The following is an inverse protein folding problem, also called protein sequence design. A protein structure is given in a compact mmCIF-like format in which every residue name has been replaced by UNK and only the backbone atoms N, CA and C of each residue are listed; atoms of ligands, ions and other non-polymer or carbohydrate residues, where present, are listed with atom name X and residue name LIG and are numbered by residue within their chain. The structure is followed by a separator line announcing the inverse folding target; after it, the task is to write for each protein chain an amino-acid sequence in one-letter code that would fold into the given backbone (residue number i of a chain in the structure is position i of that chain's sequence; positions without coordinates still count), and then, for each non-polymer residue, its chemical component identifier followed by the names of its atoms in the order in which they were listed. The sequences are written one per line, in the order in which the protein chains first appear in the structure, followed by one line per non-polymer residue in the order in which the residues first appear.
data_IF_553310503216
#
_entry.id   IF_553310503216
#
_cell.length_a   1.000
_cell.length_b   1.000
_cell.length_c   1.000
_cell.angle_alpha   90.00
_cell.angle_beta   90.00
_cell.angle_gamma   90.00
#
_symmetry.space_group_name_H-M   'P 1'
#
loop_
_entity.id
_entity.type
_entity.pdbx_description
1 polymer ?
#
# COMPACT_ATOMS: atom_id res chain seq x y z
N UNK A 1 -22.40 -17.31 -28.14
CA UNK A 1 -22.24 -16.02 -27.37
C UNK A 1 -21.65 -16.34 -26.54
N UNK A 2 -20.34 -15.25 -26.28
CA UNK A 2 -19.61 -15.36 -25.09
C UNK A 2 -20.19 -14.58 -23.70
N UNK A 3 -20.46 -15.14 -23.05
CA UNK A 3 -20.96 -14.82 -21.83
C UNK A 3 -20.39 -13.80 -20.82
N UNK A 4 -18.87 -14.40 -20.82
CA UNK A 4 -18.32 -13.56 -19.88
C UNK A 4 -18.36 -12.01 -20.49
N UNK A 5 -18.52 -11.60 -22.00
CA UNK A 5 -18.41 -10.41 -22.54
C UNK A 5 -19.65 -9.66 -22.81
N UNK A 6 -20.70 -10.33 -22.84
CA UNK A 6 -22.42 -10.14 -22.48
C UNK A 6 -22.53 -9.67 -20.71
N UNK A 7 -21.78 -10.50 -19.89
CA UNK A 7 -22.25 -10.04 -18.26
C UNK A 7 -21.26 -8.42 -18.50
N UNK A 8 -19.95 -8.68 -19.48
CA UNK A 8 -19.25 -6.88 -18.90
C UNK A 8 -20.03 -6.10 -19.20
N UNK A 9 -20.69 -5.88 -20.75
CA UNK A 9 -21.27 -4.74 -21.07
C UNK A 9 -23.00 -4.55 -20.37
N UNK A 10 -23.55 -5.67 -20.19
CA UNK A 10 -24.47 -5.67 -18.98
C UNK A 10 -24.21 -4.77 -17.62
N UNK A 11 -23.03 -5.42 -16.97
CA UNK A 11 -22.70 -4.10 -16.04
C UNK A 11 -22.26 -2.85 -16.43
N UNK A 12 -21.52 -2.34 -17.95
CA UNK A 12 -21.21 -1.30 -18.07
C UNK A 12 -23.18 -0.41 -18.52
N UNK A 13 -24.10 -0.66 -19.24
CA UNK A 13 -24.94 -0.51 -19.53
C UNK A 13 -25.56 -0.25 -18.18
N UNK A 14 -25.96 -1.09 -17.07
CA UNK A 14 -26.40 -0.87 -16.53
C UNK A 14 -26.11 0.64 -15.33
N UNK A 15 -24.76 0.91 -15.69
CA UNK A 15 -24.18 2.69 -15.15
C UNK A 15 -24.17 3.61 -15.52
N UNK A 16 -25.03 3.03 -17.18
CA UNK A 16 -25.61 4.55 -17.79
C UNK A 16 -26.57 5.79 -17.42
N UNK A 17 -26.21 6.87 -17.18
CA UNK A 17 -27.38 8.21 -16.42
C UNK A 17 -26.56 8.28 -14.72
N UNK A 18 -25.99 7.32 -14.56
CA UNK A 18 -24.79 7.78 -13.21
C UNK A 18 -24.25 8.95 -13.37
N UNK A 19 -24.53 9.63 -12.06
CA UNK A 19 -24.16 11.00 -11.85
C UNK A 19 -23.20 10.98 -10.77
N UNK A 20 -21.97 11.10 -10.90
CA UNK A 20 -20.94 11.91 -9.40
C UNK A 20 -21.37 12.26 -8.44
N UNK A 21 -21.42 12.58 -7.36
CA UNK A 21 -21.46 13.73 -6.35
C UNK A 21 -20.23 14.07 -5.92
N UNK A 22 -20.46 14.92 -4.93
CA UNK A 22 -19.47 16.19 -4.41
C UNK A 22 -19.43 15.81 -2.48
N UNK A 23 -17.91 15.15 -2.27
CA UNK A 23 -17.94 15.42 -1.05
C UNK A 23 -18.22 16.53 -0.05
N UNK A 24 -18.00 16.46 0.93
CA UNK A 24 -18.10 18.02 2.34
C UNK A 24 -17.11 18.77 1.72
N UNK A 25 -15.44 18.18 1.44
CA UNK A 25 -14.56 19.19 0.98
C UNK A 25 -14.53 19.51 -0.67
N UNK A 26 -15.57 19.13 -1.06
CA UNK A 26 -15.72 19.62 -2.85
C UNK A 26 -14.86 18.36 -3.59
N UNK A 27 -14.22 17.78 -3.11
CA UNK A 27 -13.90 16.56 -3.74
C UNK A 27 -14.83 15.41 -4.58
N UNK A 28 -14.72 14.92 -5.92
CA UNK A 28 -15.64 14.03 -6.31
C UNK A 28 -15.73 13.16 -5.81
N UNK A 29 -17.04 12.49 -5.26
CA UNK A 29 -17.58 10.89 -4.69
C UNK A 29 -17.89 10.17 -6.08
N UNK A 30 -17.08 9.08 -6.02
CA UNK A 30 -18.45 8.35 -7.11
C UNK A 30 -18.22 6.94 -6.01
N UNK A 31 -18.77 5.85 -6.34
CA UNK A 31 -18.70 4.63 -6.15
C UNK A 31 -17.46 3.69 -7.34
N UNK A 32 -17.47 4.16 -7.88
CA UNK A 32 -16.16 3.72 -8.84
C UNK A 32 -14.88 4.04 -8.07
N UNK A 33 -14.68 4.91 -7.79
CA UNK A 33 -13.34 5.10 -6.91
C UNK A 33 -13.78 5.11 -5.62
N UNK A 34 -15.05 4.86 -4.61
CA UNK A 34 -14.90 4.35 -3.58
C UNK A 34 -14.25 3.14 -3.43
N UNK A 35 -14.95 1.95 -4.39
CA UNK A 35 -14.18 0.40 -4.48
C UNK A 35 -13.04 0.66 -5.38
N UNK A 36 -12.61 1.22 -6.00
CA UNK A 36 -10.92 1.90 -6.24
C UNK A 36 -10.32 1.84 -4.89
N UNK A 37 -10.35 2.82 -3.99
CA UNK A 37 -10.24 3.38 -2.87
C UNK A 37 -9.21 4.15 -3.06
N UNK A 38 -9.71 4.81 -3.81
CA UNK A 38 -9.30 6.65 -4.07
C UNK A 38 -10.39 7.48 -4.69
N UNK A 39 -10.52 8.72 -4.20
CA UNK A 39 -11.33 9.51 -4.12
C UNK A 39 -11.33 10.80 -5.51
N UNK A 40 -11.46 9.81 -6.29
CA UNK A 40 -11.21 10.76 -7.91
C UNK A 40 -12.31 10.13 -8.64
N UNK A 41 -12.43 11.05 -9.96
CA UNK A 41 -13.14 10.24 -11.11
C UNK A 41 -12.30 10.37 -12.39
N UNK A 42 -11.65 8.78 -12.73
CA UNK A 42 -10.90 8.06 -13.35
C UNK A 42 -11.52 7.14 -14.00
N UNK A 43 -12.13 7.45 -15.56
CA UNK A 43 -12.75 6.83 -16.72
C UNK A 43 -11.82 4.99 -16.28
N UNK A 44 -11.02 5.06 -16.24
CA UNK A 44 -10.22 3.46 -15.94
C UNK A 44 -10.78 2.66 -15.02
N UNK A 45 -11.15 3.75 -13.48
CA UNK A 45 -11.52 3.16 -12.50
C UNK A 45 -13.20 2.59 -12.69
N UNK A 46 -13.52 3.77 -13.97
CA UNK A 46 -14.95 3.09 -14.42
C UNK A 46 -14.78 1.19 -14.58
N UNK A 47 -13.86 1.35 -15.80
CA UNK A 47 -13.77 0.41 -16.82
C UNK A 47 -13.18 -0.55 -15.77
N UNK A 48 -12.38 -0.69 -14.98
CA UNK A 48 -11.61 -1.43 -14.10
C UNK A 48 -13.35 -2.18 -13.09
N UNK A 49 -14.08 -1.74 -12.52
CA UNK A 49 -15.29 -1.75 -11.32
C UNK A 49 -16.01 -2.93 -12.53
N UNK A 50 -16.50 -1.96 -14.03
CA UNK A 50 -17.38 -2.88 -14.63
C UNK A 50 -16.53 -4.32 -14.78
N UNK A 51 -15.33 -4.48 -14.83
CA UNK A 51 -14.73 -5.71 -15.09
C UNK A 51 -14.73 -7.07 -13.85
N UNK A 52 -14.55 -6.17 -12.67
CA UNK A 52 -14.59 -7.00 -11.24
C UNK A 52 -16.20 -7.17 -11.45
N UNK A 53 -16.98 -6.51 -11.38
CA UNK A 53 -18.46 -6.83 -11.13
C UNK A 53 -19.02 -7.95 -11.94
N UNK A 54 -19.07 -7.54 -13.31
CA UNK A 54 -19.32 -8.69 -13.88
C UNK A 54 -18.62 -9.99 -14.19
N UNK A 55 -17.46 -10.43 -12.75
CA UNK A 55 -16.08 -10.88 -13.12
C UNK A 55 -15.57 -11.61 -13.96
N UNK A 56 -15.27 -10.46 -14.65
CA UNK A 56 -14.00 -10.14 -15.62
C UNK A 56 -12.93 -9.58 -14.56
N UNK A 57 -12.88 -9.61 -13.42
CA UNK A 57 -11.83 -8.89 -12.71
C UNK A 57 -10.30 -9.55 -13.19
N UNK A 58 -10.26 -10.48 -13.73
CA UNK A 58 -9.04 -11.27 -14.43
C UNK A 58 -8.49 -10.76 -16.25
N UNK A 59 -9.29 -10.39 -16.69
CA UNK A 59 -9.16 -10.38 -18.24
C UNK A 59 -8.31 -9.02 -18.56
N UNK A 60 -8.26 -7.99 -17.06
CA UNK A 60 -7.70 -7.15 -17.29
C UNK A 60 -7.02 -6.40 -15.80
N UNK A 61 -5.77 -5.73 -15.60
CA UNK A 61 -5.80 -5.28 -14.25
C UNK A 61 -6.28 -4.29 -13.70
N UNK A 62 -6.83 -4.41 -12.26
CA UNK A 62 -7.48 -3.04 -12.10
C UNK A 62 -6.38 -1.97 -12.27
N UNK A 63 -7.12 -0.76 -12.63
CA UNK A 63 -6.31 0.51 -13.27
C UNK A 63 -7.02 1.80 -12.99
N UNK A 64 -6.23 2.86 -12.10
CA UNK A 64 -6.56 4.21 -12.55
C UNK A 64 -6.34 5.45 -13.79
N UNK A 65 -5.46 4.91 -13.89
CA UNK A 65 -4.26 5.40 -15.15
C UNK A 65 -4.83 4.95 -16.30
N UNK A 66 -5.03 5.26 -17.86
CA UNK A 66 -5.13 4.95 -18.65
C UNK A 66 -3.61 4.54 -19.65
N UNK A 67 -2.85 5.31 -19.57
CA UNK A 67 -1.67 4.82 -20.28
C UNK A 67 -1.08 3.70 -19.01
N UNK A 68 -1.25 3.58 -18.02
CA UNK A 68 -0.63 2.19 -16.96
C UNK A 68 -1.57 0.77 -17.80
N UNK A 69 -3.02 1.39 -18.16
CA UNK A 69 -3.91 0.47 -18.55
C UNK A 69 -3.30 -0.01 -20.16
N UNK A 70 -2.69 0.95 -21.25
CA UNK A 70 -2.67 0.62 -22.30
C UNK A 70 -1.29 -0.10 -22.42
N UNK A 71 -0.70 0.23 -21.80
CA UNK A 71 1.02 -0.50 -21.57
C UNK A 71 0.41 -1.72 -21.00
N UNK A 72 -0.37 -2.48 -20.32
CA UNK A 72 -0.66 -4.13 -20.14
C UNK A 72 -0.88 -4.36 -20.93
N UNK A 73 -2.11 -3.88 -21.84
CA UNK A 73 -2.30 -4.61 -23.09
C UNK A 73 -1.14 -4.45 -24.16
N UNK A 74 -0.56 -3.45 -24.49
CA UNK A 74 0.47 -3.39 -25.23
C UNK A 74 1.75 -4.57 -24.69
N UNK A 75 1.93 -4.80 -23.79
CA UNK A 75 2.69 -5.96 -23.01
C UNK A 75 2.43 -7.58 -23.51
N UNK A 76 0.83 -7.50 -23.21
CA UNK A 76 0.21 -8.72 -23.96
C UNK A 76 -0.09 -8.97 -25.49
N UNK A 77 0.48 -7.70 -26.13
CA UNK A 77 0.43 -7.90 -27.86
C UNK A 77 -1.52 -7.63 -28.01
N UNK A 78 -1.99 -7.02 -26.87
CA UNK A 78 -3.59 -6.95 -26.77
C UNK A 78 -4.26 -5.75 -27.15
N UNK A 79 -3.40 -4.66 -28.01
CA UNK A 79 -3.14 -3.48 -28.24
C UNK A 79 -3.32 -3.05 -29.50
N UNK A 80 -4.78 -3.05 -30.68
CA UNK A 80 -4.65 -3.09 -31.91
C UNK A 80 -5.32 -1.21 -32.45
N UNK A 81 -5.78 -1.45 -33.83
CA UNK A 81 -6.54 -0.50 -34.37
C UNK A 81 -7.92 -0.83 -34.92
N UNK A 82 -8.44 -1.94 -34.50
CA UNK A 82 -9.03 -2.14 -35.07
C UNK A 82 -10.94 -2.19 -33.90
N UNK A 83 -11.57 -1.36 -34.34
CA UNK A 83 -12.74 -1.25 -33.10
C UNK A 83 -13.80 -3.03 -32.84
N UNK A 84 -13.91 -3.40 -31.87
CA UNK A 84 -14.54 -4.64 -31.51
C UNK A 84 -15.43 -4.06 -30.72
N UNK A 85 -16.61 -4.90 -30.47
CA UNK A 85 -17.71 -4.77 -28.94
C UNK A 85 -17.19 -5.08 -27.91
N UNK A 86 -16.79 -4.70 -27.32
CA UNK A 86 -16.44 -5.22 -25.78
C UNK A 86 -14.49 -4.84 -25.25
N UNK A 87 -14.44 -4.00 -26.46
CA UNK A 87 -12.77 -3.53 -26.76
C UNK A 87 -13.04 -2.29 -25.67
N UNK A 88 -11.66 -1.83 -25.36
CA UNK A 88 -11.64 -0.44 -24.56
C UNK A 88 -11.16 0.07 -25.14
N UNK A 89 -11.78 1.49 -25.42
CA UNK A 89 -11.42 2.25 -26.65
C UNK A 89 -10.16 3.37 -25.92
N UNK A 90 -9.22 3.62 -26.39
CA UNK A 90 -8.34 4.47 -25.84
C UNK A 90 -8.39 5.74 -26.86
N UNK A 91 -8.50 7.16 -26.20
CA UNK A 91 -8.57 8.40 -26.95
C UNK A 91 -7.40 9.44 -26.20
N UNK A 92 -6.83 9.86 -27.11
CA UNK A 92 -6.32 11.08 -27.04
C UNK A 92 -6.81 12.52 -27.49
N UNK A 93 -7.40 13.32 -26.33
CA UNK A 93 -7.65 14.49 -26.06
C UNK A 93 -7.20 15.60 -25.63
N UNK A 94 -5.72 15.49 -25.15
CA UNK A 94 -4.64 16.47 -24.60
C UNK A 94 -3.90 16.67 -25.49
N UNK A 95 -3.59 17.29 -26.34
CA UNK A 95 -2.64 17.59 -26.95
C UNK A 95 -1.52 18.12 -25.53
N UNK A 96 -0.10 17.23 -26.51
CA UNK A 96 1.46 17.63 -25.49
C UNK A 96 1.31 16.71 -24.27
N UNK A 97 0.76 15.75 -24.56
CA UNK A 97 1.20 14.53 -23.16
C UNK A 97 1.22 13.02 -23.89
N UNK A 98 1.93 12.54 -24.84
CA UNK A 98 2.16 11.09 -25.18
C UNK A 98 1.34 10.01 -25.03
N UNK A 99 0.34 9.33 -24.80
CA UNK A 99 -0.55 8.53 -24.36
C UNK A 99 -2.00 8.93 -24.43
N UNK A 100 -2.53 7.67 -24.19
CA UNK A 100 -4.16 7.69 -24.29
C UNK A 100 -4.23 8.11 -22.50
N UNK A 101 -5.43 9.19 -22.74
CA UNK A 101 -6.05 10.11 -21.38
C UNK A 101 -7.43 10.00 -21.20
N UNK A 102 -7.76 9.29 -22.31
CA UNK A 102 -9.42 8.46 -21.62
C UNK A 102 -9.60 7.10 -22.15
N UNK A 103 -10.38 6.58 -21.80
CA UNK A 103 -10.81 5.46 -21.85
C UNK A 103 -12.12 4.77 -22.37
N UNK A 104 -13.01 4.57 -22.70
CA UNK A 104 -14.52 4.13 -22.68
C UNK A 104 -14.65 2.19 -23.12
N UNK A 105 -15.92 2.09 -23.08
CA UNK A 105 -16.19 0.42 -23.51
C UNK A 105 -17.23 0.55 -24.89
N UNK A 106 -16.44 -0.13 -25.84
CA UNK A 106 -17.09 -0.15 -26.92
C UNK A 106 -18.21 -0.94 -26.84
N UNK A 107 -19.37 -0.56 -27.21
CA UNK A 107 -20.97 -1.43 -26.69
C UNK A 107 -21.47 -1.74 -28.33
N UNK A 108 -21.32 -0.83 -28.98
CA UNK A 108 -21.51 -1.26 -31.01
C UNK A 108 -20.79 -0.96 -31.33
N UNK A 109 -20.24 -1.41 -32.90
CA UNK A 109 -19.51 -0.99 -33.98
C UNK A 109 -20.90 -0.67 -35.31
N UNK A 110 -20.78 0.42 -35.65
CA UNK A 110 -21.33 0.71 -36.62
C UNK A 110 -20.29 1.24 -37.84
N UNK A 111 -20.80 1.05 -39.17
CA UNK A 111 -20.22 2.07 -40.13
C UNK A 111 -19.63 3.25 -39.99
N UNK A 112 -18.52 3.56 -40.40
CA UNK A 112 -18.16 4.85 -40.06
C UNK A 112 -17.82 5.53 -38.20
N UNK A 113 -18.61 4.88 -36.97
CA UNK A 113 -18.75 4.79 -35.99
C UNK A 113 -18.73 3.59 -34.90
N UNK A 114 -18.34 4.08 -33.50
CA UNK A 114 -18.65 3.36 -32.50
C UNK A 114 -19.86 3.83 -31.60
N UNK A 115 -20.37 3.34 -30.65
CA UNK A 115 -21.02 2.92 -29.56
C UNK A 115 -20.45 3.26 -28.42
N UNK A 116 -20.26 3.99 -27.37
CA UNK A 116 -19.26 3.75 -26.19
C UNK A 116 -20.09 4.11 -24.96
N UNK A 117 -19.82 3.42 -24.30
CA UNK A 117 -19.90 3.60 -22.73
C UNK A 117 -18.59 4.18 -21.78
N UNK A 118 -18.49 5.13 -21.11
CA UNK A 118 -17.36 6.30 -21.00
C UNK A 118 -18.05 6.67 -19.08
N UNK A 119 -17.25 6.47 -18.13
CA UNK A 119 -17.63 6.91 -16.80
C UNK A 119 -16.23 8.29 -16.84
N UNK A 120 -16.41 9.26 -15.84
CA UNK A 120 -15.57 10.88 -15.77
C UNK A 120 -15.43 11.33 -16.96
N UNK A 121 -17.22 11.40 -17.82
CA UNK A 121 -17.57 12.52 -19.16
C UNK A 121 -18.94 13.17 -18.50
N UNK A 122 -18.67 14.38 -19.20
CA UNK A 122 -20.10 14.60 -19.47
C UNK A 122 -20.52 15.95 -18.05
N UNK A 123 -21.01 17.02 -18.25
CA UNK A 123 -21.58 18.06 -17.41
C UNK A 123 -23.31 18.01 -16.98
N UNK A 124 -23.75 17.27 -15.37
CA UNK A 124 -22.67 17.24 -14.79
C UNK A 124 -21.78 15.42 -15.07
N UNK A 125 -20.52 15.59 -14.26
CA UNK A 125 -19.73 14.50 -14.37
C UNK A 125 -20.19 13.04 -14.46
N UNK A 126 -20.38 12.50 -15.23
CA UNK A 126 -20.77 10.98 -14.59
C UNK A 126 -20.49 9.86 -16.09
N UNK A 127 -21.48 8.64 -15.41
CA UNK A 127 -21.20 7.87 -17.08
C UNK A 127 -22.28 7.90 -18.06
N UNK A 128 -21.72 8.31 -19.36
CA UNK A 128 -22.81 8.43 -20.01
C UNK A 128 -22.20 7.53 -21.56
N UNK A 129 -23.52 6.99 -22.45
CA UNK A 129 -23.39 6.67 -23.99
C UNK A 129 -22.71 7.96 -24.75
N UNK A 130 -22.13 7.72 -25.63
CA UNK A 130 -21.67 8.50 -26.52
C UNK A 130 -21.18 8.29 -28.29
N UNK A 131 -21.81 8.58 -29.14
CA UNK A 131 -21.29 8.32 -30.50
C UNK A 131 -19.87 8.83 -30.70
N UNK A 132 -19.47 8.03 -30.74
CA UNK A 132 -17.32 8.34 -31.44
C UNK A 132 -16.98 8.28 -32.51
N UNK A 133 -16.66 9.22 -33.22
CA UNK A 133 -15.72 8.68 -34.95
C UNK A 133 -14.51 9.31 -34.82
N UNK A 134 -13.88 10.29 -34.13
CA UNK A 134 -12.54 10.36 -34.12
C UNK A 134 -11.65 10.37 -32.92
N UNK A 135 -9.76 10.92 -32.69
CA UNK A 135 -9.53 10.56 -31.40
C UNK A 135 -8.96 9.92 -31.24
N UNK A 136 -9.20 8.40 -31.49
CA UNK A 136 -8.98 7.06 -31.45
C UNK A 136 -7.22 6.69 -31.20
N UNK A 137 -7.07 6.28 -30.07
CA UNK A 137 -5.26 6.20 -30.39
C UNK A 137 -5.39 4.58 -30.46
N UNK A 138 -6.22 4.00 -30.14
CA UNK A 138 -6.44 2.62 -30.25
C UNK A 138 -7.37 1.70 -29.55
N UNK A 139 -7.10 0.63 -29.14
CA UNK A 139 -8.29 -0.59 -28.55
C UNK A 139 -7.14 -1.62 -27.87
N UNK A 140 -7.52 -1.36 -26.37
CA UNK A 140 -7.32 -2.56 -25.34
C UNK A 140 -8.33 -3.32 -25.86
N UNK A 141 -7.89 -4.73 -25.65
CA UNK A 141 -8.99 -6.07 -26.41
C UNK A 141 -8.43 -6.96 -25.00
N UNK A 142 -9.77 -6.95 -24.42
CA UNK A 142 -9.89 -7.81 -22.94
C UNK A 142 -10.05 -9.27 -23.67
N UNK A 143 -9.48 -10.31 -22.88
CA UNK A 143 -9.62 -11.49 -23.03
C UNK A 143 -10.71 -12.41 -22.59
N UNK A 144 -12.05 -11.78 -22.96
CA UNK A 144 -12.98 -12.33 -22.18
C UNK A 144 -13.49 -14.37 -22.67
N UNK A 145 -13.20 -14.58 -21.83
CA UNK A 145 -13.15 -16.35 -22.19
C UNK A 145 -14.39 -16.52 -21.46
N UNK A 146 -15.48 -17.72 -22.57
CA UNK A 146 -16.26 -18.48 -22.06
C UNK A 146 -15.73 -19.97 -20.96
N UNK A 147 -14.45 -20.06 -20.89
CA UNK A 147 -13.38 -20.79 -19.62
C UNK A 147 -13.48 -19.93 -18.91
N UNK A 148 -14.01 -19.77 -17.66
CA UNK A 148 -13.80 -19.43 -16.43
C UNK A 148 -12.42 -20.00 -16.12
N UNK A 149 -11.49 -19.01 -15.86
CA UNK A 149 -10.46 -19.42 -15.44
C UNK A 149 -11.27 -19.07 -13.45
N UNK A 150 -10.93 -20.67 -12.81
CA UNK A 150 -11.27 -21.00 -11.70
C UNK A 150 -10.70 -19.47 -10.87
N UNK A 151 -11.95 -18.82 -10.01
CA UNK A 151 -11.93 -18.09 -8.90
C UNK A 151 -11.08 -18.95 -8.24
N UNK A 152 -10.17 -17.98 -7.30
CA UNK A 152 -9.09 -18.79 -6.12
C UNK A 152 -10.68 -18.74 -5.38
N UNK A 153 -11.11 -20.04 -5.45
CA UNK A 153 -11.85 -20.83 -4.18
C UNK A 153 -11.68 -19.72 -3.07
N UNK A 154 -12.76 -19.11 -2.32
CA UNK A 154 -12.74 -18.83 -0.68
C UNK A 154 -11.92 -20.04 -0.06
N UNK A 155 -10.95 -20.19 1.08
CA UNK A 155 -10.12 -21.24 1.32
C UNK A 155 -11.28 -22.21 2.15
N UNK A 156 -11.70 -22.86 2.17
CA UNK A 156 -12.20 -23.88 2.88
C UNK A 156 -11.43 -24.50 4.24
N UNK A 157 -12.09 -24.10 5.00
CA UNK A 157 -11.87 -24.48 6.77
C UNK A 157 -11.47 -26.25 6.34
N UNK A 158 -10.58 -26.18 7.03
CA UNK A 158 -9.34 -27.51 7.35
C UNK A 158 -8.27 -28.03 6.62
N UNK A 159 -7.40 -27.49 6.73
CA UNK A 159 -5.91 -28.65 6.36
C UNK A 159 -4.81 -28.02 6.87
N UNK A 160 -3.69 -28.52 7.37
CA UNK A 160 -2.56 -27.82 8.01
C UNK A 160 -2.18 -26.74 6.98
N UNK A 161 -2.20 -25.96 6.89
CA UNK A 161 -1.50 -24.89 6.46
C UNK A 161 -0.28 -24.71 6.65
N UNK A 162 0.43 -24.02 6.04
CA UNK A 162 1.94 -23.92 6.52
C UNK A 162 1.65 -22.84 7.40
N UNK A 163 1.68 -22.91 8.56
CA UNK A 163 1.56 -21.35 9.25
C UNK A 163 1.52 -19.62 9.09
N UNK A 164 0.89 -18.93 8.48
CA UNK A 164 0.95 -18.13 7.53
C UNK A 164 2.29 -17.01 8.30
N UNK A 165 3.25 -16.71 7.56
CA UNK A 165 4.13 -16.08 8.50
C UNK A 165 3.45 -14.86 8.87
N UNK A 166 2.88 -14.49 10.23
CA UNK A 166 2.24 -13.31 10.65
C UNK A 166 2.98 -12.05 9.68
N UNK A 167 1.87 -11.22 9.36
CA UNK A 167 2.01 -10.35 8.63
C UNK A 167 2.67 -9.24 9.71
N UNK A 168 3.73 -9.09 9.61
CA UNK A 168 4.38 -7.71 10.20
C UNK A 168 3.66 -6.42 10.17
N UNK A 169 3.21 -6.01 10.85
CA UNK A 169 2.64 -4.32 10.54
C UNK A 169 3.40 -3.46 11.60
N UNK A 170 3.34 -1.77 11.23
CA UNK A 170 4.24 -0.97 11.65
C UNK A 170 3.65 0.36 11.78
N UNK A 171 3.38 1.16 12.93
CA UNK A 171 2.98 2.23 12.85
C UNK A 171 3.62 2.91 12.91
N UNK A 172 4.03 4.54 11.74
CA UNK A 172 4.74 5.13 11.01
C UNK A 172 5.03 6.30 12.42
N UNK A 173 6.07 6.39 12.59
CA UNK A 173 6.35 7.31 13.48
C UNK A 173 6.94 8.37 13.37
N UNK A 174 7.13 10.02 13.80
CA UNK A 174 7.69 10.91 13.71
C UNK A 174 9.18 10.71 13.21
N UNK A 175 9.48 11.53 12.15
CA UNK A 175 10.93 10.84 11.52
C UNK A 175 11.50 10.14 10.36
N UNK A 176 10.26 9.17 10.43
CA UNK A 176 10.00 8.03 9.84
C UNK A 176 10.26 8.26 8.29
N UNK A 177 10.87 7.43 7.42
CA UNK A 177 10.80 7.41 5.89
C UNK A 177 10.75 5.72 5.41
N UNK A 178 10.17 5.91 4.35
CA UNK A 178 10.12 4.32 3.32
C UNK A 178 11.08 3.66 3.43
N UNK A 179 11.99 4.29 3.59
CA UNK A 179 14.00 3.75 3.03
C UNK A 179 14.21 3.66 4.62
N UNK A 180 14.20 4.07 5.33
CA UNK A 180 14.78 3.85 6.99
C UNK A 180 13.84 2.96 7.70
N UNK A 181 12.68 2.65 7.33
CA UNK A 181 11.50 1.48 7.69
C UNK A 181 11.86 0.31 6.95
N UNK A 182 11.89 0.22 5.76
CA UNK A 182 12.61 -1.07 4.99
C UNK A 182 13.80 -1.50 5.21
N UNK A 183 14.66 -0.87 5.71
CA UNK A 183 16.59 -1.50 5.80
C UNK A 183 15.98 -1.57 7.48
N UNK A 184 15.49 -1.38 8.25
CA UNK A 184 14.77 -1.40 10.10
C UNK A 184 14.45 -3.06 9.99
N UNK A 185 13.39 -3.36 9.02
CA UNK A 185 12.42 -3.89 8.75
C UNK A 185 13.39 -5.73 7.75
N UNK A 186 13.95 -5.33 7.53
CA UNK A 186 14.69 -5.68 6.40
C UNK A 186 14.05 -6.41 5.65
N UNK A 187 13.36 -5.46 4.60
CA UNK A 187 11.94 -5.74 3.78
C UNK A 187 13.11 -6.58 2.73
N UNK A 188 12.53 -7.37 1.59
CA UNK A 188 13.08 -7.95 0.64
C UNK A 188 12.09 -6.70 -0.33
N UNK A 189 13.28 -6.47 -1.54
CA UNK A 189 12.94 -5.60 -2.36
C UNK A 189 13.13 -4.13 -2.01
N UNK A 190 13.12 -3.87 -0.64
CA UNK A 190 13.53 -2.64 0.18
C UNK A 190 12.31 -1.42 0.23
N UNK A 191 12.38 -0.34 0.29
CA UNK A 191 11.31 0.59 0.61
C UNK A 191 10.36 0.49 -1.05
N UNK A 192 10.95 0.19 -2.00
CA UNK A 192 9.99 0.27 -3.10
C UNK A 192 8.85 -0.76 -3.17
N UNK A 193 9.02 -1.88 -2.92
CA UNK A 193 8.46 -3.15 -2.29
C UNK A 193 7.45 -2.90 -0.82
N UNK A 194 7.72 -2.08 -0.09
CA UNK A 194 6.95 -1.59 1.10
C UNK A 194 5.85 -0.55 0.47
N UNK A 195 6.53 0.22 -0.01
CA UNK A 195 5.55 1.40 -0.97
C UNK A 195 4.42 1.03 -1.61
N UNK A 196 4.93 -0.10 -2.82
CA UNK A 196 4.15 -1.09 -3.43
C UNK A 196 2.95 -1.70 -3.08
N UNK A 197 3.47 -2.68 -1.44
CA UNK A 197 2.56 -3.22 -0.75
C UNK A 197 1.21 -2.25 0.07
N UNK A 198 2.02 -1.59 -0.02
CA UNK A 198 1.21 -0.45 1.43
C UNK A 198 0.13 0.86 0.43
N UNK A 199 0.26 0.87 -1.16
CA UNK A 199 -0.18 1.79 -1.72
C UNK A 199 0.52 2.75 -1.65
N UNK A 200 1.24 3.31 -1.42
CA UNK A 200 2.12 4.64 -1.03
C UNK A 200 2.45 5.39 -2.05
N UNK A 201 1.96 6.35 -2.57
CA UNK A 201 2.22 6.45 -4.43
C UNK A 201 3.37 7.83 -4.26
N UNK A 202 3.22 8.40 -3.22
CA UNK A 202 4.57 9.32 -2.70
C UNK A 202 5.04 8.93 -1.19
N UNK A 203 6.84 8.74 -1.55
CA UNK A 203 7.12 8.29 -0.75
C UNK A 203 7.24 9.30 0.72
N UNK A 204 7.28 11.03 0.48
CA UNK A 204 7.50 11.73 0.84
C UNK A 204 6.53 12.28 1.92
N UNK A 205 5.33 11.83 1.25
CA UNK A 205 4.23 11.95 2.14
C UNK A 205 3.82 10.82 3.13
N UNK A 206 4.92 10.35 3.80
CA UNK A 206 4.41 9.00 4.33
C UNK A 206 4.18 9.73 6.19
N UNK A 207 2.70 9.63 6.33
CA UNK A 207 2.44 10.59 7.40
C UNK A 207 2.50 9.59 9.00
N UNK A 208 2.41 10.24 10.10
CA UNK A 208 2.59 9.63 10.82
C UNK A 208 1.32 8.99 11.89
N UNK A 209 1.48 7.71 12.23
CA UNK A 209 0.31 7.54 12.76
C UNK A 209 -0.26 6.34 11.54
N UNK A 210 0.09 6.26 10.63
CA UNK A 210 0.03 5.07 9.31
C UNK A 210 -0.03 3.85 9.82
N UNK A 211 -0.47 2.86 9.97
CA UNK A 211 -0.50 1.17 9.96
C UNK A 211 0.69 0.65 8.48
N UNK A 212 1.65 0.61 8.46
CA UNK A 212 2.20 -0.11 7.18
C UNK A 212 2.08 -2.18 7.27
N UNK A 213 2.08 -2.73 6.11
CA UNK A 213 2.32 -4.17 6.13
C UNK A 213 3.78 -4.28 5.68
N UNK A 214 4.10 -4.77 6.71
CA UNK A 214 6.12 -5.17 6.12
C UNK A 214 5.93 -6.50 5.66
N UNK A 215 6.47 -6.88 4.22
CA UNK A 215 5.92 -8.08 3.44
C UNK A 215 7.31 -8.74 3.53
N UNK A 216 7.20 -10.02 4.14
CA UNK A 216 8.34 -10.42 4.28
C UNK A 216 9.44 -10.31 5.50
N UNK A 217 9.81 -8.88 6.02
CA UNK A 217 10.52 -8.31 6.80
C UNK A 217 10.42 -8.79 8.32
N UNK A 218 11.36 -8.73 8.93
CA UNK A 218 11.66 -9.56 10.37
C UNK A 218 11.95 -8.41 10.87
N UNK A 219 11.11 -8.06 12.29
CA UNK A 219 11.12 -6.99 13.77
C UNK A 219 12.80 -7.09 13.60
N UNK A 220 12.94 -6.20 13.66
CA UNK A 220 14.53 -5.94 14.57
C UNK A 220 14.39 -6.43 15.99
N UNK A 221 15.57 -6.85 16.25
CA UNK A 221 15.52 -7.23 17.62
C UNK A 221 15.18 -5.94 18.48
N UNK A 222 14.26 -6.33 19.38
CA UNK A 222 13.94 -5.06 20.57
C UNK A 222 15.26 -4.81 20.88
N UNK A 223 15.28 -3.41 20.47
CA UNK A 223 16.14 -2.57 21.53
C UNK A 223 16.53 -3.27 22.63
N UNK A 224 17.65 -3.47 23.27
CA UNK A 224 18.46 -4.04 24.65
C UNK A 224 17.42 -3.27 25.49
N UNK A 225 16.60 -3.55 26.30
CA UNK A 225 15.97 -2.95 27.42
C UNK A 225 17.18 -1.56 27.90
N UNK A 226 17.50 -0.74 27.77
CA UNK A 226 18.43 0.61 28.17
C UNK A 226 18.27 0.04 29.61
N UNK A 227 19.29 -0.51 30.06
CA UNK A 227 18.99 -0.62 31.39
C UNK A 227 19.49 0.64 32.15
N UNK A 228 18.46 0.96 32.65
CA UNK A 228 18.24 2.70 33.54
C UNK A 228 19.24 2.39 34.64
N UNK A 229 20.35 3.27 34.15
CA UNK A 229 21.39 3.15 35.15
C UNK A 229 21.16 3.78 36.02
N UNK A 230 20.56 3.04 37.19
CA UNK A 230 20.44 3.61 38.64
C UNK A 230 21.71 4.50 39.15
N UNK A 231 22.34 5.30 39.31
CA UNK A 231 23.27 5.93 40.05
C UNK A 231 23.42 6.46 41.62
N UNK A 232 24.07 5.58 42.55
CA UNK A 232 23.69 6.56 43.61
C UNK A 232 25.06 7.12 43.95
N UNK A 233 25.15 8.47 44.83
CA UNK A 233 26.12 9.15 45.26
C UNK A 233 26.35 8.56 46.50
N UNK A 234 27.42 8.56 46.96
CA UNK A 234 28.06 7.54 48.47
C UNK A 234 28.00 9.02 49.52
N UNK A 235 26.68 8.20 50.73
CA UNK A 235 27.00 9.62 51.36
C UNK A 235 27.44 8.50 52.96
N UNK A 236 28.14 9.26 54.21
CA UNK A 236 28.31 8.74 55.25
C UNK A 236 27.78 7.42 55.64
N UNK A 237 28.79 6.28 55.86
CA UNK A 237 27.97 5.07 56.16
C UNK A 237 27.61 4.25 55.44
N UNK A 238 27.45 4.62 53.60
CA UNK A 238 27.24 4.02 52.83
C UNK A 238 28.60 2.71 52.47
N UNK A 239 28.84 1.43 52.07
CA UNK A 239 29.66 0.74 51.79
C UNK A 239 29.17 -0.31 51.09
N UNK A 240 30.00 -1.20 50.63
CA UNK A 240 29.26 -2.21 49.39
C UNK A 240 28.47 -3.19 50.03
N UNK A 241 28.03 -3.23 51.34
CA UNK A 241 27.60 -4.31 51.88
C UNK A 241 26.32 -3.87 51.94
N UNK A 242 26.38 -2.75 52.81
CA UNK A 242 24.96 -1.64 53.08
C UNK A 242 24.66 -1.58 51.77
N UNK A 243 24.91 -1.70 50.60
CA UNK A 243 24.52 -0.63 49.35
C UNK A 243 23.77 -2.44 48.62
N UNK A 244 24.84 -3.03 48.93
CA UNK A 244 24.33 -4.47 48.61
C UNK A 244 22.78 -4.72 48.72
N UNK A 245 22.48 -4.56 50.03
CA UNK A 245 21.41 -4.98 51.21
C UNK A 245 20.14 -3.87 50.61
N UNK A 246 20.48 -2.86 50.64
CA UNK A 246 19.88 -1.87 50.05
C UNK A 246 18.78 -1.93 49.03
N UNK A 247 19.51 -2.35 47.77
CA UNK A 247 19.04 -2.05 46.44
C UNK A 247 18.87 -3.51 45.82
N UNK A 248 18.70 -4.74 46.75
CA UNK A 248 19.25 -5.93 46.62
C UNK A 248 19.71 -6.71 45.28
N UNK A 249 21.03 -6.31 44.86
CA UNK A 249 22.11 -6.32 44.30
C UNK A 249 23.21 -6.50 44.87
N UNK A 250 24.26 -8.16 44.63
CA UNK A 250 25.08 -8.49 44.97
C UNK A 250 26.38 -7.97 45.48
N UNK A 251 27.44 -7.81 46.01
CA UNK A 251 28.13 -7.11 45.78
C UNK A 251 29.32 -7.28 44.87
N UNK A 252 29.39 -8.99 44.30
CA UNK A 252 30.19 -8.70 43.56
C UNK A 252 29.66 -8.30 41.88
N UNK A 253 28.54 -8.06 41.83
CA UNK A 253 27.53 -7.20 40.97
C UNK A 253 27.63 -5.50 40.72
N UNK A 254 27.85 -5.40 42.30
CA UNK A 254 28.16 -3.77 41.84
C UNK A 254 29.72 -3.38 42.05
N UNK A 255 30.60 -4.69 41.90
CA UNK A 255 31.82 -4.31 41.86
C UNK A 255 32.47 -4.46 40.46
N UNK A 256 31.64 -5.71 39.74
CA UNK A 256 31.87 -6.28 38.29
C UNK A 256 31.19 -4.52 37.13
N UNK A 257 29.93 -4.13 37.53
CA UNK A 257 29.80 -2.86 37.09
C UNK A 257 30.20 -2.04 37.23
N UNK A 258 31.27 -1.70 38.10
CA UNK A 258 32.20 -0.46 38.48
C UNK A 258 33.29 -0.37 37.77
N UNK A 259 33.86 -1.20 37.21
CA UNK A 259 35.50 -1.75 36.91
C UNK A 259 36.28 -0.54 35.82
N UNK A 260 35.20 -0.28 34.50
CA UNK A 260 36.11 0.40 33.63
C UNK A 260 35.26 1.59 32.81
N UNK A 261 34.96 2.85 33.52
CA UNK A 261 34.86 3.87 32.82
C UNK A 261 35.42 5.64 33.13
N UNK A 262 35.77 6.40 32.29
CA UNK A 262 36.45 7.75 32.51
C UNK A 262 35.36 8.54 33.46
N UNK A 263 35.18 8.83 34.23
CA UNK A 263 34.49 10.04 34.90
C UNK A 263 33.91 8.90 35.93
N UNK A 264 33.49 9.36 37.38
CA UNK A 264 32.49 9.35 38.63
C UNK A 264 32.21 8.26 39.03
N UNK A 265 32.79 7.05 38.24
CA UNK A 265 31.65 5.47 38.77
C UNK A 265 33.17 4.41 39.27
N UNK A 266 34.05 4.09 39.02
CA UNK A 266 35.20 3.66 39.07
C UNK A 266 35.16 3.27 40.89
N UNK A 267 35.09 2.10 41.00
CA UNK A 267 35.75 1.58 42.32
C UNK A 267 36.79 0.92 42.49
N UNK A 268 37.89 1.83 42.82
CA UNK A 268 39.39 1.76 43.01
C UNK A 268 39.80 0.80 44.13
N UNK A 269 39.01 0.64 45.52
CA UNK A 269 39.40 -0.27 46.56
C UNK A 269 37.95 -0.68 46.61
N UNK A 270 37.08 -2.21 46.72
CA UNK A 270 35.97 -2.22 47.34
C UNK A 270 35.73 -2.11 48.86
N UNK A 271 37.33 -2.23 49.14
CA UNK A 271 36.44 -2.03 50.90
C UNK A 271 36.54 -0.23 51.19
N UNK A 272 36.56 0.48 50.16
CA UNK A 272 36.59 1.97 50.65
C UNK A 272 36.01 2.89 49.37
N UNK A 273 34.35 3.45 49.86
CA UNK A 273 34.14 4.15 48.97
C UNK A 273 34.21 5.38 49.25
N UNK A 274 34.16 6.51 48.29
CA UNK A 274 34.31 7.98 48.89
C UNK A 274 33.27 8.46 48.89
N UNK A 275 32.67 9.23 49.73
CA UNK A 275 31.57 10.55 49.64
C UNK A 275 31.50 11.24 48.49
N UNK A 276 30.29 11.13 47.97
CA UNK A 276 29.70 12.15 46.89
C UNK A 276 30.53 11.29 45.26
N UNK A 277 31.46 9.95 45.47
CA UNK A 277 30.99 9.01 44.47
C UNK A 277 30.31 8.55 43.99
N UNK A 278 29.79 8.57 42.52
CA UNK A 278 28.91 8.22 42.22
C UNK A 278 29.24 6.57 41.44
N UNK A 279 28.26 5.59 42.61
CA UNK A 279 28.26 4.00 42.18
C UNK A 279 27.04 4.04 41.29
N UNK A 280 27.66 2.89 40.05
CA UNK A 280 26.25 2.29 39.65
C UNK A 280 25.65 1.21 40.15
N UNK A 281 24.58 1.78 40.58
CA UNK A 281 23.73 0.15 41.03
C UNK A 281 22.71 -0.58 39.84
N UNK A 282 22.07 0.01 38.99
CA UNK A 282 21.43 -0.62 38.32
C UNK A 282 22.26 -0.55 36.53
#
# INVERSE_FOLDING_TARGET
MNVQLEKFLAVARSQVGYRSSRMPNGLPRTKYGAWYGLQHEYCAMFVSWCAAKSGNGAAFRKRALVQALIDDFRRKRRFGAKPRVGALVCFDWMPGRPGGNHVGIVVQVKKGHILTIEGNTGKPNGVHQRIRKASITGYCYPPFTDRARPRPKPPLPGGPVPKPAASLTYTTKPGDTLSAISNRFKVPGGWKELARVNRISNPSLLRVGVKLVIPGGRAPPAPAKRAVQIWRTVVPGDNLSTLSKRFGVPVTTLLARNKGGPGQGQIKNPSLLVVGQRIRIK
#
